data_IF_734554421038
#
_entry.id   IF_734554421038
#
_cell.length_a   1.000
_cell.length_b   1.000
_cell.length_c   1.000
_cell.angle_alpha   90.00
_cell.angle_beta   90.00
_cell.angle_gamma   90.00
#
_symmetry.space_group_name_H-M   'P 1'
#
loop_
_entity.id
_entity.type
_entity.pdbx_description
1 polymer ?
#
# COMPACT_ATOMS: atom_id res chain seq x y z
N UNK A 1 -21.11 12.36 -22.57
CA UNK A 1 -19.76 12.58 -22.46
C UNK A 1 -19.26 11.89 -21.90
N UNK A 2 -18.73 10.90 -21.77
CA UNK A 2 -17.98 9.85 -20.76
C UNK A 2 -16.37 10.87 -20.65
N UNK A 3 -16.42 11.35 -19.56
CA UNK A 3 -15.28 11.68 -18.70
C UNK A 3 -14.10 10.23 -18.55
N UNK A 4 -12.79 10.13 -19.60
CA UNK A 4 -11.82 8.98 -19.42
C UNK A 4 -11.47 9.92 -18.03
N UNK A 5 -11.41 9.15 -16.91
CA UNK A 5 -10.39 9.68 -15.96
C UNK A 5 -9.15 9.14 -16.11
N UNK A 6 -8.17 9.44 -15.31
CA UNK A 6 -6.60 8.71 -15.16
C UNK A 6 -6.50 7.26 -14.26
N UNK A 7 -7.06 6.84 -14.66
CA UNK A 7 -6.96 5.20 -13.71
C UNK A 7 -5.99 4.28 -13.71
N UNK A 8 -4.70 4.16 -12.47
CA UNK A 8 -4.13 3.40 -12.55
C UNK A 8 -4.71 1.58 -11.60
N UNK A 9 -4.07 0.83 -12.08
CA UNK A 9 -4.34 -0.80 -11.79
C UNK A 9 -3.26 -1.58 -11.11
N UNK A 10 -3.10 -1.63 -9.59
CA UNK A 10 -1.87 -2.50 -8.97
C UNK A 10 -2.17 -3.81 -9.17
N UNK A 11 -1.97 -4.99 -9.48
CA UNK A 11 -2.33 -6.44 -10.06
C UNK A 11 -1.27 -7.39 -9.12
N UNK A 12 -1.92 -8.02 -8.31
CA UNK A 12 -0.76 -9.13 -7.36
C UNK A 12 -0.46 -10.31 -8.28
N UNK A 13 0.65 -11.51 -8.02
CA UNK A 13 0.76 -12.11 -8.31
C UNK A 13 -0.52 -13.16 -8.61
N UNK A 14 -1.27 -13.22 -8.34
CA UNK A 14 -2.82 -14.22 -8.06
C UNK A 14 -3.82 -13.87 -9.69
N UNK A 15 -3.57 -12.69 -9.87
CA UNK A 15 -4.83 -12.00 -10.26
C UNK A 15 -5.13 -11.44 -9.82
N UNK A 16 -4.84 -11.04 -8.49
CA UNK A 16 -5.84 -9.86 -7.94
C UNK A 16 -5.51 -8.68 -8.05
N UNK A 17 -6.84 -7.83 -7.93
CA UNK A 17 -6.24 -6.19 -7.78
C UNK A 17 -6.91 -5.73 -6.66
N UNK A 18 -5.75 -5.32 -6.42
CA UNK A 18 -4.91 -4.46 -4.87
C UNK A 18 -5.25 -3.01 -4.96
N UNK A 19 -5.18 -2.33 -5.74
CA UNK A 19 -5.29 -1.12 -5.75
C UNK A 19 -5.54 -0.50 -6.54
N UNK A 20 -6.93 0.45 -6.76
CA UNK A 20 -6.93 1.43 -7.86
C UNK A 20 -7.13 2.77 -7.83
N UNK A 21 -6.33 3.71 -7.62
CA UNK A 21 -6.21 5.07 -7.47
C UNK A 21 -6.91 5.77 -8.88
N UNK A 22 -7.77 6.65 -9.06
CA UNK A 22 -8.50 7.63 -10.05
C UNK A 22 -8.00 8.71 -10.02
N UNK A 23 -8.06 9.47 -10.89
CA UNK A 23 -7.36 10.90 -10.81
C UNK A 23 -7.89 11.44 -12.20
N UNK A 24 -8.53 12.66 -11.76
CA UNK A 24 -8.91 13.52 -12.80
C UNK A 24 -7.97 13.53 -13.57
N UNK A 25 -8.34 14.43 -14.90
CA UNK A 25 -7.53 14.62 -15.90
C UNK A 25 -6.34 15.58 -15.92
N UNK A 26 -6.60 16.44 -15.02
CA UNK A 26 -5.33 17.06 -14.62
C UNK A 26 -4.65 17.13 -13.82
N UNK A 27 -4.78 15.82 -12.91
CA UNK A 27 -3.65 15.83 -12.08
C UNK A 27 -2.91 14.50 -12.09
N UNK A 28 -1.73 14.25 -12.33
CA UNK A 28 -0.78 13.40 -12.51
C UNK A 28 -0.99 12.42 -11.60
N UNK A 29 -0.78 11.03 -11.46
CA UNK A 29 -0.33 10.21 -10.93
C UNK A 29 1.08 10.07 -10.13
N UNK A 30 0.87 9.65 -8.80
CA UNK A 30 2.42 9.78 -8.16
C UNK A 30 3.42 8.10 -8.49
N UNK A 31 4.51 8.79 -9.32
CA UNK A 31 5.13 7.46 -8.90
C UNK A 31 5.72 6.56 -7.91
N UNK A 32 6.52 7.61 -7.33
CA UNK A 32 7.06 7.12 -5.84
C UNK A 32 5.71 6.32 -4.88
N UNK A 33 4.09 6.88 -5.50
CA UNK A 33 3.36 6.34 -4.61
C UNK A 33 2.97 5.00 -4.61
N UNK A 34 3.12 4.53 -6.10
CA UNK A 34 2.79 3.20 -7.09
C UNK A 34 4.16 2.67 -6.54
N UNK A 35 4.74 2.71 -6.38
CA UNK A 35 6.37 1.96 -6.42
C UNK A 35 6.05 1.34 -4.71
N UNK A 36 5.56 2.66 -4.37
CA UNK A 36 5.71 2.44 -2.16
C UNK A 36 4.22 1.17 -1.92
N UNK A 37 3.59 1.62 -3.02
CA UNK A 37 2.61 0.47 -3.05
C UNK A 37 2.96 -0.88 -3.15
N UNK A 38 3.57 -0.91 -4.19
CA UNK A 38 3.77 -2.24 -4.90
C UNK A 38 4.82 -2.95 -4.08
N UNK A 39 6.13 -1.87 -3.39
CA UNK A 39 7.02 -2.97 -2.25
C UNK A 39 5.96 -3.13 -1.21
N UNK A 40 4.97 -2.90 -0.48
CA UNK A 40 4.14 -3.18 0.24
C UNK A 40 3.62 -4.19 0.14
N UNK A 41 2.46 -4.33 -1.11
CA UNK A 41 1.99 -6.07 -1.33
C UNK A 41 3.06 -6.66 -1.27
N UNK A 42 4.42 -6.56 -1.78
CA UNK A 42 5.31 -7.61 -2.03
C UNK A 42 5.89 -7.94 -0.37
N UNK A 43 5.62 -6.74 0.75
CA UNK A 43 6.23 -7.23 1.88
C UNK A 43 5.28 -8.33 2.77
N UNK A 44 3.59 -7.39 2.25
CA UNK A 44 2.14 -8.24 2.98
C UNK A 44 2.17 -9.60 3.16
N UNK A 45 2.73 -9.69 1.81
CA UNK A 45 2.82 -11.47 0.54
C UNK A 45 3.77 -12.32 1.23
N UNK A 46 4.95 -11.39 1.70
CA UNK A 46 6.25 -12.15 1.86
C UNK A 46 6.13 -13.06 3.49
N UNK A 47 5.74 -12.01 4.46
CA UNK A 47 5.33 -11.50 5.74
C UNK A 47 4.54 -11.96 6.77
N UNK A 48 3.83 -11.79 5.93
CA UNK A 48 2.28 -11.81 6.17
C UNK A 48 1.63 -10.54 7.31
N UNK A 49 3.11 -9.32 7.36
CA UNK A 49 2.53 -8.21 8.50
C UNK A 49 1.58 -6.76 7.57
N UNK A 50 1.14 -6.30 8.57
CA UNK A 50 0.86 -5.07 7.71
C UNK A 50 1.62 -3.82 7.64
N UNK A 51 1.41 -3.01 6.31
CA UNK A 51 1.93 -1.90 6.44
C UNK A 51 1.35 -0.74 6.68
N UNK A 52 2.38 -0.14 7.82
CA UNK A 52 1.49 1.22 8.07
C UNK A 52 1.70 2.68 6.97
N UNK A 53 0.82 3.65 6.97
CA UNK A 53 0.86 4.42 6.36
C UNK A 53 1.90 5.23 5.69
N UNK A 54 2.30 5.72 4.25
CA UNK A 54 3.37 6.06 3.64
C UNK A 54 4.87 5.00 4.41
N UNK A 55 4.56 3.48 4.52
CA UNK A 55 6.01 2.58 4.44
C UNK A 55 6.89 2.72 3.09
N UNK A 56 8.31 2.74 3.94
CA UNK A 56 9.52 3.15 2.97
C UNK A 56 9.99 1.18 3.40
N UNK A 57 10.86 0.96 2.85
CA UNK A 57 11.65 -0.42 3.32
C UNK A 57 12.35 0.28 4.25
N UNK A 58 12.54 -0.60 5.28
CA UNK A 58 13.17 -0.78 6.77
C UNK A 58 12.45 -0.03 7.93
N UNK A 59 11.07 0.44 7.17
CA UNK A 59 10.39 0.99 8.40
C UNK A 59 9.38 -0.10 8.92
N UNK A 60 8.99 0.24 10.44
CA UNK A 60 8.31 -0.62 11.11
C UNK A 60 7.01 -1.12 10.46
N UNK A 61 6.56 -2.35 10.83
CA UNK A 61 5.33 -3.14 10.57
C UNK A 61 4.44 -3.67 11.68
N UNK A 62 3.39 -3.92 11.48
CA UNK A 62 2.49 -4.42 12.38
C UNK A 62 1.75 -5.68 12.11
N UNK A 63 2.80 -6.50 13.18
CA UNK A 63 2.05 -7.84 13.22
C UNK A 63 0.56 -7.77 13.49
N UNK A 64 -0.06 -8.34 12.58
CA UNK A 64 -1.40 -8.64 12.65
C UNK A 64 -2.08 -9.50 14.01
N UNK A 65 -1.35 -9.39 15.24
CA UNK A 65 -1.97 -10.27 16.10
C UNK A 65 -1.81 -9.09 17.67
N UNK A 66 -3.24 -9.18 18.53
CA UNK A 66 -3.87 -8.47 19.08
C UNK A 66 -2.38 -8.13 20.61
N UNK A 67 -1.73 -8.95 20.51
CA UNK A 67 -0.70 -8.57 21.47
C UNK A 67 0.27 -8.05 20.94
N UNK A 68 0.98 -8.62 20.02
CA UNK A 68 2.51 -8.03 19.07
C UNK A 68 2.00 -7.06 18.29
N UNK A 69 0.40 -6.63 18.43
CA UNK A 69 0.60 -5.22 17.71
C UNK A 69 0.42 -3.85 19.01
N UNK A 70 0.27 -4.27 19.83
CA UNK A 70 0.26 -3.83 21.12
C UNK A 70 1.66 -2.82 21.27
N UNK A 71 2.70 -3.89 21.22
CA UNK A 71 4.11 -3.46 20.67
C UNK A 71 4.38 -2.36 19.59
N UNK A 72 4.01 -2.59 18.49
CA UNK A 72 4.14 -1.43 17.77
C UNK A 72 3.69 -0.23 18.01
N UNK A 73 2.53 0.01 18.79
CA UNK A 73 1.38 0.96 18.96
C UNK A 73 2.26 1.93 20.31
N UNK A 74 2.88 0.97 21.11
CA UNK A 74 4.03 1.42 21.99
C UNK A 74 5.34 2.52 22.19
N UNK A 75 5.69 1.57 20.94
CA UNK A 75 6.98 2.23 20.54
C UNK A 75 6.42 3.25 19.59
N UNK A 76 5.59 3.78 19.17
CA UNK A 76 5.04 4.96 18.25
C UNK A 76 4.00 5.56 18.73
N UNK A 77 4.37 5.99 20.17
CA UNK A 77 3.66 7.14 21.26
C UNK A 77 4.81 7.20 22.18
#
# INVERSE_FOLDING_TARGET
MTLLSRGLFVIGDKDILRQIPTNDLPVACSVDETLCLVQAFQHTDKFGEVCRAGRRPGRDTIVPDIQKSKEFFSKQN
#
